data_IF_363099199980
#
_entry.id   IF_363099199980
#
_cell.length_a   1.000
_cell.length_b   1.000
_cell.length_c   1.000
_cell.angle_alpha   90.00
_cell.angle_beta   90.00
_cell.angle_gamma   90.00
#
_symmetry.space_group_name_H-M   'P 1'
#
loop_
_entity.id
_entity.type
_entity.pdbx_description
1 polymer ?
#
# COMPACT_ATOMS: atom_id res chain seq x y z
N UNK A 1 2.70 16.06 3.84
CA UNK A 1 1.88 15.29 3.50
C UNK A 1 1.81 14.22 4.72
N UNK A 2 1.04 13.30 5.44
CA UNK A 2 1.88 12.67 6.57
C UNK A 2 1.91 11.09 6.09
N UNK A 3 2.26 10.89 5.78
CA UNK A 3 3.02 9.71 5.05
C UNK A 3 2.64 8.50 5.61
N UNK A 4 1.82 8.06 7.43
CA UNK A 4 1.54 7.32 7.65
C UNK A 4 -0.12 7.25 7.24
N UNK A 5 -0.72 8.82 6.58
CA UNK A 5 -2.02 7.95 6.47
C UNK A 5 -1.98 7.59 5.00
N UNK A 6 -0.88 8.63 4.08
CA UNK A 6 -0.63 7.83 2.64
C UNK A 6 -0.58 6.17 2.74
N UNK A 7 0.18 5.55 3.58
CA UNK A 7 0.61 4.11 3.19
C UNK A 7 -0.72 3.50 3.81
N UNK A 8 -0.95 4.20 4.72
CA UNK A 8 -1.98 3.60 5.26
C UNK A 8 -3.33 3.10 4.53
N UNK A 9 -3.72 4.11 3.44
CA UNK A 9 -4.16 4.00 2.12
C UNK A 9 -4.31 3.17 1.25
N UNK A 10 -3.12 3.30 0.80
CA UNK A 10 -2.28 2.24 0.18
C UNK A 10 -2.27 0.73 0.61
N UNK A 11 -2.21 1.00 1.78
CA UNK A 11 -2.65 -0.62 2.52
C UNK A 11 -4.15 -1.43 2.21
N UNK A 12 -5.22 -0.62 2.52
CA UNK A 12 -6.38 -0.61 2.37
C UNK A 12 -6.49 -1.16 0.76
N UNK A 13 -6.04 -0.07 0.17
CA UNK A 13 -6.65 -0.17 -1.25
C UNK A 13 -5.60 -1.68 -1.53
N UNK A 14 -4.79 -2.32 -1.35
CA UNK A 14 -4.20 -3.44 -1.79
C UNK A 14 -5.04 -4.47 -0.97
N UNK A 15 -5.91 -4.29 -0.33
CA UNK A 15 -6.32 -5.51 0.36
C UNK A 15 -7.57 -5.89 0.04
N UNK A 16 -7.98 -4.37 -0.79
CA UNK A 16 -9.22 -4.81 -1.74
C UNK A 16 -8.86 -5.00 -3.10
N UNK A 17 -7.66 -4.82 -3.96
CA UNK A 17 -7.27 -5.60 -4.91
C UNK A 17 -7.44 -7.04 -4.66
N UNK A 18 -6.40 -7.71 -4.11
CA UNK A 18 -6.49 -8.89 -3.25
C UNK A 18 -7.73 -9.41 -3.28
N UNK A 19 -8.74 -9.09 -2.03
CA UNK A 19 -10.11 -9.54 -2.27
C UNK A 19 -10.49 -9.51 -3.39
N UNK A 20 -10.63 -8.67 -4.68
CA UNK A 20 -11.59 -8.61 -5.59
C UNK A 20 -10.63 -9.60 -6.73
N UNK A 21 -9.65 -9.54 -6.94
CA UNK A 21 -8.75 -10.27 -7.56
C UNK A 21 -9.14 -11.46 -7.47
N UNK A 22 -8.79 -11.97 -6.14
CA UNK A 22 -9.97 -13.74 -5.54
C UNK A 22 -11.11 -14.14 -5.87
N UNK A 23 -11.73 -12.83 -5.90
CA UNK A 23 -13.51 -12.83 -5.88
C UNK A 23 -13.71 -12.94 -7.82
N UNK A 24 -13.05 -12.54 -8.51
CA UNK A 24 -13.10 -12.51 -10.37
C UNK A 24 -13.86 -11.71 -10.30
N UNK A 25 -13.46 -10.14 -9.59
CA UNK A 25 -13.74 -9.07 -9.94
C UNK A 25 -12.70 -8.04 -10.56
N UNK A 26 -12.18 -8.46 -11.76
CA UNK A 26 -10.88 -7.19 -12.29
C UNK A 26 -12.05 -6.27 -12.06
N UNK A 27 -12.86 -5.72 -12.55
CA UNK A 27 -13.30 -4.34 -12.66
C UNK A 27 -12.88 -3.52 -11.28
N UNK A 28 -12.94 -4.06 -10.40
CA UNK A 28 -12.91 -3.83 -9.01
C UNK A 28 -11.96 -3.32 -8.64
N UNK A 29 -11.30 -4.39 -9.06
CA UNK A 29 -9.36 -4.57 -8.62
C UNK A 29 -8.61 -3.70 -9.75
N UNK A 30 -8.90 -2.94 -10.61
CA UNK A 30 -8.44 -2.40 -11.35
C UNK A 30 -8.69 -0.62 -10.78
N UNK A 31 -9.80 -0.70 -10.41
CA UNK A 31 -10.33 0.81 -9.63
C UNK A 31 -9.50 1.01 -8.48
N UNK A 32 -9.01 -0.15 -7.67
CA UNK A 32 -8.62 0.20 -6.28
C UNK A 32 -6.80 0.01 -6.66
N UNK A 33 -6.79 -0.17 -7.22
CA UNK A 33 -4.87 -0.52 -8.51
C UNK A 33 -4.69 1.05 -8.94
N UNK A 34 -5.48 1.67 -9.05
CA UNK A 34 -5.83 2.72 -10.03
C UNK A 34 -5.60 3.98 -8.86
N UNK A 35 -6.12 3.59 -7.43
CA UNK A 35 -5.62 4.32 -6.44
C UNK A 35 -4.75 4.44 -5.60
N UNK A 36 -4.10 2.74 -6.04
CA UNK A 36 -2.83 2.50 -5.33
C UNK A 36 -1.92 3.36 -5.75
N UNK A 37 -1.75 3.61 -7.00
CA UNK A 37 -1.15 4.03 -8.05
C UNK A 37 -0.71 5.46 -7.95
N UNK A 38 -1.70 6.14 -7.98
CA UNK A 38 -1.97 7.52 -7.52
C UNK A 38 -1.32 8.46 -6.31
N UNK A 39 -1.93 7.54 -5.37
CA UNK A 39 -1.31 7.60 -3.97
C UNK A 39 -0.43 7.31 -3.76
N UNK A 40 1.14 6.16 -4.31
CA UNK A 40 2.50 6.55 -4.57
C UNK A 40 3.33 7.85 -4.59
N UNK A 41 2.63 8.38 -5.39
CA UNK A 41 3.46 9.78 -5.74
C UNK A 41 3.09 11.05 -4.70
N UNK A 42 2.56 10.48 -3.84
CA UNK A 42 1.81 11.34 -2.87
C UNK A 42 2.89 11.00 -1.39
N UNK A 43 3.65 9.96 -1.33
CA UNK A 43 4.23 9.71 -0.61
C UNK A 43 5.60 10.08 -0.55
N UNK A 44 6.29 10.88 0.37
CA UNK A 44 7.93 11.48 0.75
C UNK A 44 8.67 10.11 1.27
N UNK A 45 9.16 9.46 0.25
CA UNK A 45 10.31 8.13 0.23
C UNK A 45 11.30 8.86 1.03
N UNK A 46 11.73 9.77 1.75
CA UNK A 46 13.16 10.46 1.67
C UNK A 46 13.11 10.07 3.68
N UNK A 47 11.95 10.02 4.08
CA UNK A 47 11.55 9.65 5.04
C UNK A 47 11.18 8.22 5.86
N UNK A 48 11.32 7.26 4.93
CA UNK A 48 10.92 5.99 4.98
C UNK A 48 11.99 4.93 5.30
N UNK A 49 11.77 3.77 5.65
CA UNK A 49 13.10 3.24 5.57
C UNK A 49 12.70 2.16 4.40
N UNK A 50 14.20 2.32 3.87
CA UNK A 50 14.11 1.41 2.94
C UNK A 50 13.61 0.85 2.00
N UNK A 51 13.50 -0.38 2.70
CA UNK A 51 12.59 -1.78 2.35
C UNK A 51 10.98 -1.20 2.54
N UNK A 52 10.32 -0.15 2.73
CA UNK A 52 9.08 0.30 2.53
C UNK A 52 9.48 1.25 0.62
N UNK A 53 10.89 1.56 0.88
CA UNK A 53 10.19 2.58 -0.70
C UNK A 53 10.80 1.53 -1.94
N UNK A 54 11.95 -0.14 -1.56
CA UNK A 54 11.54 -0.67 -2.05
C UNK A 54 10.00 -1.33 -2.70
N UNK A 55 9.33 -1.16 -1.54
CA UNK A 55 7.74 -1.91 -1.84
C UNK A 55 7.08 -0.94 -3.08
N UNK A 56 7.27 0.38 -2.35
CA UNK A 56 6.58 1.23 -3.21
C UNK A 56 7.52 1.71 -4.56
N UNK A 57 7.94 1.13 -5.12
CA UNK A 57 8.93 1.42 -6.20
C UNK A 57 8.27 -0.03 -6.90
N UNK A 58 7.49 -0.83 -6.22
CA UNK A 58 7.23 -2.39 -6.94
C UNK A 58 5.48 -2.42 -6.87
N UNK A 59 4.88 -1.46 -6.67
CA UNK A 59 3.38 -0.98 -6.70
C UNK A 59 3.00 -1.76 -7.72
N UNK A 60 3.23 -1.49 -9.29
CA UNK A 60 2.96 -1.70 -10.13
C UNK A 60 2.84 -3.19 -10.82
N UNK A 61 3.61 -4.07 -10.52
CA UNK A 61 3.69 -5.13 -10.40
C UNK A 61 2.76 -5.83 -9.15
N UNK A 62 2.65 -5.33 -7.93
CA UNK A 62 1.79 -5.98 -6.54
C UNK A 62 0.49 -5.83 -6.90
N UNK A 63 -0.27 -4.66 -8.01
CA UNK A 63 -1.58 -4.48 -7.75
C UNK A 63 -1.89 -5.59 -8.96
N UNK A 64 -1.34 -6.44 -9.87
CA UNK A 64 -1.48 -7.62 -10.57
C UNK A 64 -2.05 -8.88 -10.43
N UNK A 65 -1.31 -8.98 -8.83
CA UNK A 65 -1.15 -9.89 -8.74
C UNK A 65 -1.99 -10.32 -6.76
N UNK A 66 -3.12 -11.26 -6.50
CA UNK A 66 -3.53 -10.78 -5.35
C UNK A 66 -2.93 -11.20 -4.40
N UNK A 67 -1.68 -12.21 -4.54
CA UNK A 67 -1.08 -12.91 -3.37
C UNK A 67 0.31 -11.48 -3.33
N UNK A 68 0.90 -11.38 -4.01
CA UNK A 68 1.10 -9.70 -3.73
C UNK A 68 0.90 -8.56 -3.37
N UNK A 69 -0.16 -8.22 -3.82
CA UNK A 69 -1.27 -7.32 -3.39
C UNK A 69 -1.36 -7.48 -1.57
N UNK A 70 -1.53 -8.72 -1.16
CA UNK A 70 -2.11 -9.26 -0.24
C UNK A 70 -0.84 -8.89 1.06
N UNK A 71 -0.15 -9.23 0.67
CA UNK A 71 1.72 -9.59 1.45
C UNK A 71 2.04 -7.56 1.63
N UNK A 72 1.93 -6.97 0.00
CA UNK A 72 2.12 -5.91 0.21
C UNK A 72 1.23 -4.78 1.41
N UNK A 73 0.17 -5.14 1.27
CA UNK A 73 -1.27 -4.84 1.89
C UNK A 73 -0.39 -4.88 3.43
N UNK A 74 -0.32 -5.91 3.79
CA UNK A 74 0.11 -6.66 5.35
C UNK A 74 1.60 -5.89 5.56
N UNK A 75 2.41 -5.75 4.65
CA UNK A 75 3.90 -5.46 5.02
C UNK A 75 3.57 -3.02 5.65
N UNK A 76 2.67 -2.96 4.52
CA UNK A 76 2.32 -0.97 4.74
C UNK A 76 1.80 -1.41 6.24
N UNK A 77 0.71 -2.15 5.98
CA UNK A 77 -0.37 -1.68 7.33
C UNK A 77 0.83 -2.37 8.65
N UNK A 78 1.57 -3.19 9.08
CA UNK A 78 2.41 -3.37 9.75
C UNK A 78 3.59 -2.46 10.44
N UNK A 79 3.81 -1.53 9.13
CA UNK A 79 5.42 -0.17 8.91
C UNK A 79 4.51 0.47 9.57
N UNK A 80 3.36 1.31 9.26
CA UNK A 80 2.58 2.30 9.58
C UNK A 80 2.30 2.04 11.02
N UNK A 81 1.88 0.78 11.65
CA UNK A 81 1.27 0.81 12.85
C UNK A 81 2.30 0.69 13.63
N UNK A 82 3.79 0.23 13.44
CA UNK A 82 4.74 0.14 14.66
C UNK A 82 5.28 1.30 14.35
N UNK A 83 5.31 2.51 12.79
CA UNK A 83 6.53 3.62 12.97
C UNK A 83 5.46 4.49 13.21
N UNK A 84 4.51 4.03 13.80
CA UNK A 84 3.07 5.52 14.63
C UNK A 84 4.04 5.66 15.93
N UNK A 85 4.77 7.47 15.29
CA UNK A 85 5.39 7.98 16.44
C UNK A 85 4.98 7.52 17.73
N UNK A 86 5.92 7.07 19.15
CA UNK A 86 6.28 8.19 19.44
C UNK A 86 6.07 10.03 19.87
N UNK A 87 4.74 9.98 20.29
CA UNK A 87 4.03 11.10 20.70
C UNK A 87 4.23 10.83 22.61
N UNK A 88 5.27 10.82 22.78
CA UNK A 88 5.27 10.95 24.42
C UNK A 88 6.42 11.80 24.91
N UNK A 89 7.16 13.01 24.43
CA UNK A 89 7.65 13.42 25.62
C UNK A 89 7.57 13.14 27.04
#
# INVERSE_FOLDING_TARGET
MNNKLVLQSIASDLKRVSQSLQRGSPTVASRFAQEVLRRKEEVDSSALAGYIGELLNHLDQAVTDAETAQMYSTLLQNYTLRHSSSASS
#
